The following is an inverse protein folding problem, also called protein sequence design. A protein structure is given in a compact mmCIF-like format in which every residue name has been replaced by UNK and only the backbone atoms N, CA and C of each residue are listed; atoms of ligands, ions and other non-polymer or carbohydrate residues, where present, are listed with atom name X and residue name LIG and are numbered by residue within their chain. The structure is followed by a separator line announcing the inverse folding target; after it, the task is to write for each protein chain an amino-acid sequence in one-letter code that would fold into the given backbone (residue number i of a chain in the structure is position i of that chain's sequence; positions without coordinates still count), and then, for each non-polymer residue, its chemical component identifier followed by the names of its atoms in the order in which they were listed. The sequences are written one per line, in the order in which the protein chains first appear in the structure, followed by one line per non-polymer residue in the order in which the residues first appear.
data_IF_699623022609
#
_entry.id   IF_699623022609
#
_cell.length_a   1.000
_cell.length_b   1.000
_cell.length_c   1.000
_cell.angle_alpha   90.00
_cell.angle_beta   90.00
_cell.angle_gamma   90.00
#
_symmetry.space_group_name_H-M   'P 1'
#
loop_
_entity.id
_entity.type
_entity.pdbx_description
1 polymer ?
#
# COMPACT_ATOMS: atom_id res chain seq x y z
N UNK A 1 1.11 -5.69 11.36
CA UNK A 1 -0.63 -6.47 10.61
C UNK A 1 -0.85 -6.12 9.36
N UNK A 2 -0.66 -5.14 8.53
CA UNK A 2 -0.58 -4.69 7.14
C UNK A 2 0.41 -5.27 6.57
N UNK A 3 1.55 -4.48 6.74
CA UNK A 3 2.32 -5.11 5.81
C UNK A 3 2.91 -6.55 6.02
N UNK A 4 2.36 -7.45 6.84
CA UNK A 4 2.48 -8.86 7.20
C UNK A 4 1.49 -9.55 5.84
N UNK A 5 0.65 -9.08 6.30
CA UNK A 5 -0.47 -9.64 5.62
C UNK A 5 -0.77 -9.59 3.90
N UNK A 6 0.17 -8.21 3.88
CA UNK A 6 -0.12 -7.92 2.45
C UNK A 6 1.83 -8.83 1.55
N UNK A 7 2.69 -9.19 1.99
CA UNK A 7 3.47 -10.27 1.90
C UNK A 7 3.17 -11.69 2.00
N UNK A 8 2.72 -12.04 3.34
CA UNK A 8 1.94 -13.17 2.93
C UNK A 8 1.28 -13.23 1.62
N UNK A 9 0.29 -12.37 1.28
CA UNK A 9 -0.25 -12.72 0.49
C UNK A 9 -0.15 -12.47 -0.91
N UNK A 10 1.19 -11.51 -1.15
CA UNK A 10 2.08 -11.37 -2.78
C UNK A 10 2.60 -12.48 -2.97
N UNK A 11 3.47 -13.57 -1.82
CA UNK A 11 3.97 -14.63 -1.51
C UNK A 11 3.58 -15.55 -2.29
N UNK A 12 2.29 -15.60 -1.56
CA UNK A 12 1.24 -16.76 -2.13
C UNK A 12 0.48 -16.50 -3.67
N UNK A 13 0.72 -15.84 -3.80
CA UNK A 13 0.21 -15.22 -5.46
C UNK A 13 1.18 -15.17 -6.39
N UNK A 14 2.70 -15.57 -5.98
CA UNK A 14 3.51 -15.64 -6.99
C UNK A 14 3.80 -14.43 -7.51
N UNK A 15 3.47 -13.36 -7.34
CA UNK A 15 2.92 -11.75 -8.01
C UNK A 15 4.13 -11.22 -7.00
N UNK A 16 5.04 -10.41 -8.37
CA UNK A 16 6.10 -9.74 -7.57
C UNK A 16 5.27 -8.18 -6.98
N UNK A 17 5.47 -6.96 -5.41
CA UNK A 17 5.04 -6.41 -5.78
C UNK A 17 5.11 -5.16 -6.31
N UNK A 18 6.41 -5.22 -7.44
CA UNK A 18 6.85 -4.48 -8.52
C UNK A 18 5.95 -4.19 -9.15
N UNK A 19 5.09 -5.20 -9.67
CA UNK A 19 4.33 -4.81 -10.84
C UNK A 19 3.27 -4.23 -10.72
N UNK A 20 2.55 -3.96 -9.33
CA UNK A 20 2.35 -2.69 -8.68
C UNK A 20 1.97 -1.22 -9.12
N UNK A 21 0.62 -0.89 -9.73
CA UNK A 21 1.49 0.48 -9.80
C UNK A 21 0.42 1.41 -9.41
N UNK A 22 -0.47 1.23 -8.64
CA UNK A 22 -1.90 1.59 -7.81
C UNK A 22 -2.47 1.07 -6.68
N UNK A 23 -2.03 1.60 -5.45
CA UNK A 23 -2.54 1.20 -4.59
C UNK A 23 -3.46 1.84 -3.95
N UNK A 24 -5.31 1.85 -4.12
CA UNK A 24 -6.10 2.22 -3.71
C UNK A 24 -6.11 1.81 -1.83
N UNK A 25 -5.95 2.62 -0.83
CA UNK A 25 -5.56 2.59 0.48
C UNK A 25 -7.22 3.28 1.22
N UNK A 26 -7.07 2.59 2.08
CA UNK A 26 -8.13 2.58 3.43
C UNK A 26 -8.67 4.16 3.67
N UNK A 27 -7.36 4.95 3.82
CA UNK A 27 -7.54 6.55 3.56
C UNK A 27 -8.44 6.97 4.42
N UNK A 28 -8.67 6.73 5.79
CA UNK A 28 -9.76 7.57 6.64
C UNK A 28 -9.15 8.46 6.85
N UNK A 29 -8.07 9.43 7.07
CA UNK A 29 -7.88 10.70 6.93
C UNK A 29 -7.40 10.33 8.44
N UNK A 30 -7.33 9.66 9.20
CA UNK A 30 -6.57 9.31 10.70
C UNK A 30 -4.86 9.92 10.87
N UNK A 31 -5.09 10.59 11.90
CA UNK A 31 -3.82 10.89 12.02
C UNK A 31 -2.24 10.06 12.60
N UNK A 32 -3.35 8.93 12.97
CA UNK A 32 -2.65 7.99 13.32
C UNK A 32 -2.60 6.53 12.56
N UNK A 33 -3.40 6.20 11.81
CA UNK A 33 -3.89 4.97 10.67
C UNK A 33 -3.64 5.25 9.65
N UNK A 34 -3.14 6.53 8.80
CA UNK A 34 -2.88 7.34 7.49
C UNK A 34 -1.22 6.66 7.79
N UNK A 35 -0.31 7.21 8.63
CA UNK A 35 1.31 7.09 8.94
C UNK A 35 1.33 5.49 8.63
N UNK A 36 0.64 4.65 9.44
CA UNK A 36 0.81 3.40 9.50
C UNK A 36 0.71 2.32 8.02
N UNK A 37 -0.20 3.17 7.36
CA UNK A 37 -0.64 2.24 6.26
C UNK A 37 0.77 2.80 5.25
N UNK A 38 0.56 3.76 5.20
CA UNK A 38 2.19 4.33 4.13
C UNK A 38 3.14 3.40 4.80
N UNK A 39 3.39 3.41 6.00
CA UNK A 39 4.76 2.87 6.53
C UNK A 39 4.83 1.22 5.99
N UNK A 40 3.46 0.35 5.17
CA UNK A 40 3.07 -0.77 5.41
C UNK A 40 3.04 -0.69 3.70
N UNK A 41 2.91 0.47 2.68
CA UNK A 41 2.97 0.40 1.56
C UNK A 41 4.49 0.59 1.01
N UNK A 42 5.05 1.56 1.58
CA UNK A 42 6.65 1.65 1.72
C UNK A 42 7.62 0.53 1.74
N UNK A 43 7.36 -0.40 2.71
CA UNK A 43 7.88 -1.59 3.33
C UNK A 43 7.57 -3.05 2.13
N UNK A 44 6.57 -2.46 1.70
CA UNK A 44 6.56 -3.88 0.78
C UNK A 44 6.28 -3.49 -1.20
N UNK A 45 6.25 -2.50 -0.92
CA UNK A 45 6.07 -2.10 -2.76
C UNK A 45 6.90 -0.69 -3.44
N UNK A 46 8.12 0.11 -2.39
CA UNK A 46 8.89 0.82 -2.42
C UNK A 46 10.21 0.26 -2.85
N UNK A 47 10.69 -1.00 -2.01
CA UNK A 47 12.02 -1.57 -2.07
C UNK A 47 12.39 -1.62 -3.23
N UNK A 48 13.44 -0.74 -3.73
CA UNK A 48 14.04 -1.40 -5.68
C UNK A 48 12.90 -0.91 -6.85
N UNK A 49 11.75 -0.21 -6.43
CA UNK A 49 11.09 0.12 -7.44
C UNK A 49 11.85 1.54 -8.05
N UNK A 50 11.39 1.49 -9.41
CA UNK A 50 12.19 3.01 -9.74
C UNK A 50 11.30 4.41 -10.44
N UNK A 51 9.84 3.76 -10.67
CA UNK A 51 8.94 4.51 -10.72
C UNK A 51 8.04 4.87 -9.52
N UNK A 52 7.59 6.14 -9.01
CA UNK A 52 6.20 5.96 -8.26
C UNK A 52 5.37 5.01 -8.16
N UNK A 53 5.24 4.87 -6.77
CA UNK A 53 4.19 3.72 -6.83
C UNK A 53 3.38 4.89 -6.02
N UNK A 54 2.19 5.34 -7.57
CA UNK A 54 0.81 5.87 -7.04
C UNK A 54 -0.13 5.37 -5.98
N UNK A 55 -0.87 6.40 -4.85
CA UNK A 55 -1.34 6.09 -3.82
C UNK A 55 -2.66 7.03 -3.80
N UNK A 56 -3.85 6.20 -3.83
CA UNK A 56 -5.36 7.50 -3.61
C UNK A 56 -6.31 6.48 -2.40
N UNK A 57 -7.15 7.30 -2.16
CA UNK A 57 -8.86 7.00 -1.68
C UNK A 57 -9.92 7.45 -2.02
N UNK A 58 -11.02 6.75 -2.36
CA UNK A 58 -12.26 7.36 -2.98
C UNK A 58 -12.73 8.02 -1.59
N UNK A 59 -12.36 7.35 -0.45
CA UNK A 59 -12.98 8.49 0.98
C UNK A 59 -12.79 9.83 0.99
N UNK A 60 -11.40 10.20 0.03
CA UNK A 60 -11.28 11.45 0.07
C UNK A 60 -12.15 12.20 -0.44
N UNK A 61 -12.52 11.51 -1.92
CA UNK A 61 -13.53 12.09 -2.36
C UNK A 61 -15.04 12.37 -1.88
N UNK A 62 -16.00 10.72 -1.09
CA UNK A 62 -17.11 10.71 -1.14
C UNK A 62 -17.41 11.07 0.11
N UNK A 63 -16.35 10.97 0.86
CA UNK A 63 -16.79 10.78 2.92
C UNK A 63 -16.74 9.21 3.08
#
# INVERSE_FOLDING_TARGET
MQTRTIQEVYSEAGVSPLEVSYVETHGTGTKVGDPREIMALDQVFCKGRKEPLFVGSVKSNMG
#
